data_IF_001451636119
#
_entry.id   IF_001451636119
#
_cell.length_a   1.000
_cell.length_b   1.000
_cell.length_c   1.000
_cell.angle_alpha   90.00
_cell.angle_beta   90.00
_cell.angle_gamma   90.00
#
_symmetry.space_group_name_H-M   'P 1'
#
loop_
_entity.id
_entity.type
_entity.pdbx_description
1 polymer ?
#
# COMPACT_ATOMS: atom_id res chain seq x y z
N UNK A 1 -14.13 9.44 -8.38
CA UNK A 1 -13.50 8.51 -9.84
C UNK A 1 -13.21 7.31 -9.18
N UNK A 2 -12.97 6.05 -9.74
CA UNK A 2 -12.69 4.77 -8.74
C UNK A 2 -11.14 4.33 -9.92
N UNK A 3 -10.04 4.06 -9.46
CA UNK A 3 -9.17 3.02 -10.30
C UNK A 3 -9.39 2.01 -10.21
N UNK A 4 -9.15 0.21 -11.02
CA UNK A 4 -9.18 -0.73 -10.82
C UNK A 4 -8.42 -1.82 -11.71
N UNK A 5 -7.48 -2.86 -11.59
CA UNK A 5 -7.32 -3.34 -12.20
C UNK A 5 -8.54 -4.65 -12.52
N UNK A 6 -9.04 -4.76 -14.27
CA UNK A 6 -9.70 -5.60 -14.45
C UNK A 6 -9.75 -6.81 -15.62
N UNK A 7 -9.47 -7.98 -15.29
CA UNK A 7 -9.01 -9.32 -16.80
C UNK A 7 -10.59 -9.31 -16.82
N UNK A 8 -11.09 -9.06 -18.04
CA UNK A 8 -12.13 -9.40 -18.79
C UNK A 8 -11.80 -10.60 -19.28
N UNK A 9 -13.08 -11.80 -19.07
CA UNK A 9 -13.05 -13.09 -19.07
C UNK A 9 -12.72 -13.53 -20.93
N UNK A 10 -12.50 -12.94 -21.66
CA UNK A 10 -12.10 -12.51 -22.90
C UNK A 10 -10.84 -12.45 -23.85
N UNK A 11 -9.90 -11.62 -22.17
CA UNK A 11 -8.58 -11.51 -22.34
C UNK A 11 -7.51 -12.19 -21.64
N UNK A 12 -6.43 -12.49 -22.19
CA UNK A 12 -5.10 -13.43 -21.55
C UNK A 12 -4.71 -12.56 -20.43
N UNK A 13 -4.92 -10.91 -20.21
CA UNK A 13 -4.27 -9.95 -19.40
C UNK A 13 -5.07 -9.16 -18.59
N UNK A 14 -4.24 -8.89 -17.48
CA UNK A 14 -5.15 -7.23 -16.82
C UNK A 14 -5.10 -5.94 -17.47
N UNK A 15 -6.17 -5.06 -17.30
CA UNK A 15 -6.02 -3.88 -17.66
C UNK A 15 -6.46 -3.18 -16.56
N UNK A 16 -5.91 -1.46 -16.91
CA UNK A 16 -6.18 -0.96 -15.67
C UNK A 16 -7.41 0.24 -16.08
N UNK A 17 -8.29 0.33 -15.64
CA UNK A 17 -9.48 1.14 -15.69
C UNK A 17 -10.01 2.39 -14.90
N UNK A 18 -9.93 3.23 -15.32
CA UNK A 18 -10.64 4.64 -14.34
C UNK A 18 -11.94 4.73 -14.47
N UNK A 19 -12.89 4.78 -13.69
CA UNK A 19 -14.18 4.85 -13.95
C UNK A 19 -14.54 5.74 -13.24
N UNK A 20 -15.64 6.31 -13.82
CA UNK A 20 -16.55 7.89 -13.23
C UNK A 20 -17.55 6.99 -12.50
N UNK A 21 -17.72 7.07 -11.40
CA UNK A 21 -19.31 6.43 -11.10
C UNK A 21 -20.06 7.54 -11.09
N UNK A 22 -19.97 8.77 -11.30
CA UNK A 22 -21.28 9.71 -11.22
C UNK A 22 -21.45 9.77 -12.69
N UNK A 23 -20.93 9.01 -14.08
CA UNK A 23 -21.46 9.26 -15.15
C UNK A 23 -21.58 7.86 -15.83
N UNK A 24 -20.92 7.20 -15.01
CA UNK A 24 -20.83 5.34 -15.27
C UNK A 24 -20.30 5.13 -16.62
N UNK A 25 -18.88 6.30 -16.81
CA UNK A 25 -18.24 6.28 -18.34
C UNK A 25 -16.82 5.40 -17.26
N UNK A 26 -16.48 4.53 -18.25
CA UNK A 26 -15.23 3.53 -17.83
C UNK A 26 -14.43 4.18 -19.11
N UNK A 27 -12.98 4.21 -18.86
CA UNK A 27 -12.08 4.32 -19.56
C UNK A 27 -10.99 3.30 -19.07
N UNK A 28 -10.41 2.77 -20.22
CA UNK A 28 -9.16 1.71 -19.93
C UNK A 28 -7.87 3.03 -20.24
N UNK A 29 -6.85 2.97 -19.18
CA UNK A 29 -5.93 3.85 -19.02
C UNK A 29 -4.50 2.92 -19.35
N UNK A 30 -4.75 1.84 -19.68
CA UNK A 30 -3.26 1.16 -20.22
C UNK A 30 -3.76 -0.13 -21.23
N UNK A 31 -3.27 -0.41 -21.67
CA UNK A 31 -3.90 -1.72 -22.68
C UNK A 31 -2.46 -2.06 -23.67
N UNK A 32 -2.02 -3.04 -22.50
CA UNK A 32 -0.61 -4.02 -23.00
C UNK A 32 -1.06 -5.09 -21.76
N UNK A 33 0.01 -6.04 -22.31
CA UNK A 33 0.27 -7.27 -22.13
C UNK A 33 0.52 -7.68 -20.43
N UNK A 34 0.53 -6.93 -19.53
CA UNK A 34 1.04 -6.88 -18.19
C UNK A 34 0.48 -7.25 -16.95
N UNK A 35 0.96 -7.92 -16.40
CA UNK A 35 0.49 -7.46 -14.88
C UNK A 35 0.36 -6.51 -14.21
N UNK A 36 -1.36 -6.03 -13.64
CA UNK A 36 -0.96 -5.03 -12.48
C UNK A 36 -1.42 -5.29 -11.17
N UNK A 37 -1.00 -4.57 -10.01
CA UNK A 37 -1.62 -4.91 -8.47
C UNK A 37 -1.01 -3.53 -8.20
N UNK A 38 -2.00 -3.51 -6.71
CA UNK A 38 -2.31 -1.99 -6.30
C UNK A 38 -2.21 -1.07 -6.55
N UNK A 39 -3.45 0.00 -6.83
CA UNK A 39 -3.44 0.67 -7.64
C UNK A 39 -3.83 1.99 -6.67
N UNK A 40 -2.91 2.26 -5.49
CA UNK A 40 -3.21 3.77 -5.03
C UNK A 40 -3.52 4.98 -5.80
N UNK A 41 -4.56 5.78 -5.65
CA UNK A 41 -4.32 6.91 -6.33
C UNK A 41 -4.31 8.42 -5.85
N UNK A 42 -3.01 8.95 -6.34
CA UNK A 42 -2.64 10.17 -5.24
C UNK A 42 -3.93 11.28 -6.15
N UNK A 43 -4.48 11.34 -5.65
CA UNK A 43 -5.29 13.19 -6.35
C UNK A 43 -4.84 13.76 -6.55
N UNK A 44 -4.04 14.62 -5.74
CA UNK A 44 -3.15 15.65 -5.87
C UNK A 44 -2.03 15.44 -6.86
N UNK A 45 -1.22 14.66 -6.92
CA UNK A 45 -0.44 14.39 -7.81
C UNK A 45 -1.12 13.57 -9.38
N UNK A 46 -2.00 13.94 -9.72
CA UNK A 46 -2.95 13.20 -10.35
C UNK A 46 -1.99 12.11 -11.14
N UNK A 47 -1.93 11.42 -10.05
CA UNK A 47 -1.17 10.21 -10.82
C UNK A 47 -1.04 8.70 -9.97
N UNK A 48 -1.04 7.72 -10.69
CA UNK A 48 -1.23 6.23 -10.55
C UNK A 48 0.12 5.81 -10.22
N UNK A 49 -0.06 4.61 -9.09
CA UNK A 49 1.62 4.17 -8.44
C UNK A 49 0.86 2.64 -9.14
N UNK A 50 1.44 2.10 -9.16
CA UNK A 50 1.20 0.34 -9.67
C UNK A 50 2.45 -0.78 -9.17
N UNK A 51 1.96 -1.36 -9.41
CA UNK A 51 3.23 -3.10 -9.16
C UNK A 51 3.00 -3.93 -10.36
N UNK A 52 4.19 -3.68 -11.33
CA UNK A 52 3.69 -4.58 -12.35
C UNK A 52 5.18 -5.16 -12.61
N UNK A 53 4.80 -6.38 -13.59
CA UNK A 53 5.78 -6.92 -13.51
C UNK A 53 6.67 -6.96 -15.44
N UNK A 54 6.44 -5.54 -15.66
CA UNK A 54 6.49 -5.67 -16.93
C UNK A 54 8.07 -5.25 -17.43
N UNK A 55 9.08 -5.38 -16.15
CA UNK A 55 10.73 -5.13 -16.71
C UNK A 55 11.29 -6.75 -15.86
N UNK A 56 10.24 -7.93 -16.19
CA UNK A 56 10.49 -8.88 -15.77
C UNK A 56 10.37 -9.49 -14.38
N UNK A 57 10.52 -8.12 -13.20
CA UNK A 57 9.99 -8.70 -11.95
C UNK A 57 9.33 -7.29 -11.88
N UNK A 58 8.31 -7.79 -10.54
CA UNK A 58 7.70 -6.85 -10.17
C UNK A 58 8.49 -5.47 -9.37
N UNK A 59 7.69 -4.33 -10.09
CA UNK A 59 8.76 -3.15 -9.64
C UNK A 59 7.45 -2.03 -9.36
N UNK A 60 7.62 -0.91 -8.39
CA UNK A 60 6.50 -0.14 -8.80
C UNK A 60 6.87 0.93 -10.28
N UNK A 61 5.40 1.41 -10.79
CA UNK A 61 5.68 2.21 -11.83
C UNK A 61 4.55 3.48 -11.41
N UNK A 62 4.61 4.62 -11.97
CA UNK A 62 4.24 5.73 -11.57
C UNK A 62 3.30 5.94 -13.48
N UNK A 63 2.49 6.23 -13.44
CA UNK A 63 1.13 6.64 -14.54
C UNK A 63 0.79 8.15 -13.99
N UNK A 64 1.65 8.57 -14.53
CA UNK A 64 0.44 10.30 -14.89
C UNK A 64 -0.31 10.33 -15.68
N UNK A 65 -1.66 10.59 -15.10
CA UNK A 65 -2.78 11.13 -16.05
C UNK A 65 -2.52 11.86 -16.79
N UNK A 66 -1.75 13.28 -16.74
CA UNK A 66 -2.02 14.46 -18.17
C UNK A 66 -1.22 13.71 -19.33
N UNK A 67 -0.20 13.49 -18.83
CA UNK A 67 0.61 13.32 -19.94
C UNK A 67 0.97 11.69 -20.72
N UNK A 68 0.13 11.15 -19.61
CA UNK A 68 -0.02 9.14 -20.35
C UNK A 68 1.31 8.51 -20.35
N UNK A 69 2.75 9.46 -19.21
CA UNK A 69 3.46 8.43 -19.40
C UNK A 69 3.26 7.65 -18.45
N UNK A 70 4.09 6.46 -18.54
CA UNK A 70 4.25 5.32 -17.69
C UNK A 70 5.88 5.28 -17.14
N UNK A 71 6.29 5.32 -16.14
CA UNK A 71 7.57 5.34 -15.29
C UNK A 71 8.44 4.91 -14.79
N UNK A 72 9.24 3.22 -15.10
CA UNK A 72 9.22 2.72 -13.67
C UNK A 72 9.96 3.65 -12.80
N UNK A 73 10.00 3.19 -11.24
CA UNK A 73 9.96 3.77 -10.18
C UNK A 73 10.74 2.91 -9.37
N UNK A 74 10.99 1.86 -9.39
CA UNK A 74 12.03 0.58 -8.48
C UNK A 74 12.53 -0.06 -9.99
N UNK A 75 13.80 -0.89 -9.13
CA UNK A 75 14.55 -1.52 -10.10
C UNK A 75 15.02 -2.54 -9.03
N UNK A 76 14.51 -2.45 -7.77
CA UNK A 76 15.34 -3.65 -7.29
C UNK A 76 14.43 -4.45 -6.10
N UNK A 77 12.82 -4.34 -6.97
CA UNK A 77 11.87 -5.12 -6.57
C UNK A 77 11.07 -4.12 -5.32
N UNK A 78 9.62 -4.58 -5.80
CA UNK A 78 8.57 -3.75 -5.17
C UNK A 78 7.25 -3.96 -5.43
N UNK A 79 6.25 -4.42 -4.26
CA UNK A 79 5.13 -5.21 -4.44
C UNK A 79 4.06 -4.54 -4.05
N UNK A 80 4.47 -3.27 -2.82
CA UNK A 80 3.51 -2.13 -2.87
C UNK A 80 3.74 -1.41 -2.16
N UNK A 81 3.51 -0.09 -2.21
CA UNK A 81 3.73 1.59 -1.97
C UNK A 81 3.13 2.59 -2.37
N UNK A 82 3.59 3.18 -1.34
CA UNK A 82 3.18 4.72 -1.56
C UNK A 82 3.92 6.19 -1.88
N UNK A 83 3.29 7.04 -3.39
CA UNK A 83 3.63 7.78 -3.77
C UNK A 83 3.25 8.88 -2.47
N UNK A 84 4.72 9.41 -2.18
CA UNK A 84 4.35 10.85 -1.38
C UNK A 84 5.41 12.19 -1.89
N UNK A 85 5.27 13.43 -1.31
CA UNK A 85 5.88 14.46 -1.81
C UNK A 85 7.50 14.29 -0.94
N UNK A 86 7.44 13.47 -0.17
CA UNK A 86 8.55 12.61 0.08
C UNK A 86 9.50 11.59 -0.40
N UNK A 87 9.26 11.13 -1.94
CA UNK A 87 9.23 10.08 -2.45
C UNK A 87 8.39 9.17 -1.83
N UNK A 88 9.21 7.87 -2.59
CA UNK A 88 8.34 6.89 -2.40
C UNK A 88 8.63 5.42 -1.25
N UNK A 89 7.31 5.59 -0.24
CA UNK A 89 7.54 4.13 0.31
C UNK A 89 7.46 2.55 0.37
N UNK A 90 7.97 1.66 -0.03
CA UNK A 90 7.08 0.41 -0.35
C UNK A 90 7.77 -0.67 0.28
N UNK A 91 7.10 -1.71 0.21
CA UNK A 91 7.75 -2.84 0.87
C UNK A 91 7.82 -3.88 -0.78
N UNK A 92 8.43 -5.26 -0.51
CA UNK A 92 8.97 -5.99 -1.78
C UNK A 92 8.22 -7.36 -0.88
N UNK A 93 7.92 -8.30 -2.02
CA UNK A 93 7.27 -9.27 -2.03
C UNK A 93 8.63 -10.17 -1.56
N UNK A 94 8.14 -10.91 -0.07
CA UNK A 94 9.31 -11.94 0.56
C UNK A 94 10.64 -11.51 0.96
N UNK A 95 10.27 -10.04 1.24
CA UNK A 95 11.41 -9.52 1.90
C UNK A 95 10.84 -8.69 3.62
N UNK A 96 11.46 -8.78 4.72
CA UNK A 96 11.05 -7.85 5.05
C UNK A 96 10.85 -6.45 5.48
N UNK A 97 10.79 -5.49 6.03
CA UNK A 97 10.83 -4.08 5.83
C UNK A 97 9.99 -3.31 5.24
N UNK A 98 10.06 -2.07 5.09
CA UNK A 98 9.29 -0.93 4.41
C UNK A 98 10.67 -0.13 4.28
N UNK A 99 10.84 0.24 2.69
CA UNK A 99 11.97 0.79 2.09
C UNK A 99 11.02 2.12 1.89
N UNK A 100 11.74 3.41 1.83
CA UNK A 100 12.22 4.46 1.10
C UNK A 100 13.08 4.87 -0.23
N UNK A 101 12.56 5.12 -0.87
CA UNK A 101 13.33 5.53 -2.13
C UNK A 101 12.96 7.15 -2.84
N UNK A 102 13.78 8.34 -2.36
CA UNK A 102 14.24 9.19 -2.60
C UNK A 102 15.63 9.45 -3.06
N UNK A 103 15.29 10.61 -4.64
CA UNK A 103 16.37 10.77 -5.24
C UNK A 103 17.13 9.35 -5.83
N UNK A 104 16.96 8.56 -6.00
CA UNK A 104 17.34 7.11 -6.56
C UNK A 104 17.95 6.00 -5.52
N UNK A 105 18.18 6.74 -4.27
CA UNK A 105 18.62 6.37 -2.89
C UNK A 105 17.62 5.46 -2.60
N UNK A 106 17.81 4.23 -2.77
CA UNK A 106 16.98 3.14 -2.17
C UNK A 106 17.43 2.69 -0.42
N UNK A 107 16.74 3.08 0.99
CA UNK A 107 16.67 3.08 1.97
C UNK A 107 15.85 1.94 3.17
N UNK A 108 16.16 1.24 4.03
CA UNK A 108 15.16 0.14 4.62
C UNK A 108 14.95 1.65 5.59
N UNK A 109 13.71 1.70 5.82
CA UNK A 109 13.52 2.81 7.47
C UNK A 109 12.33 1.86 8.20
N UNK A 110 12.16 0.92 7.94
CA UNK A 110 11.66 -0.15 8.83
C UNK A 110 12.15 -1.46 8.61
N UNK A 111 12.86 -2.12 9.41
CA UNK A 111 13.24 -3.78 9.41
C UNK A 111 12.37 -4.54 9.87
N UNK A 112 11.26 -4.24 10.84
CA UNK A 112 10.57 -4.85 11.69
C UNK A 112 9.40 -5.64 11.09
N UNK A 113 9.09 -5.09 9.62
CA UNK A 113 7.93 -5.32 8.98
C UNK A 113 8.10 -7.11 8.48
N UNK A 114 7.07 -7.84 9.08
CA UNK A 114 7.22 -9.21 8.39
C UNK A 114 7.01 -8.81 6.81
N UNK A 115 7.85 -10.49 5.83
CA UNK A 115 7.44 -10.42 4.70
C UNK A 115 5.88 -10.82 4.34
N UNK A 116 5.06 -11.74 5.64
CA UNK A 116 3.38 -11.71 5.40
C UNK A 116 2.72 -10.67 5.68
N UNK A 117 3.19 -9.25 6.17
CA UNK A 117 2.63 -8.49 6.22
C UNK A 117 3.12 -7.21 5.32
N UNK A 118 3.33 -7.68 4.03
CA UNK A 118 3.41 -6.72 2.90
C UNK A 118 2.79 -5.90 2.66
N UNK A 119 1.39 -5.46 2.82
CA UNK A 119 0.51 -4.79 3.02
C UNK A 119 -0.24 -3.77 4.14
N UNK A 120 0.49 -4.38 4.95
CA UNK A 120 -0.12 -4.05 6.32
C UNK A 120 0.30 -2.95 7.39
N UNK A 121 0.52 -1.67 5.93
CA UNK A 121 0.93 -0.04 6.49
C UNK A 121 0.44 0.99 5.94
N UNK A 122 0.53 1.78 6.22
CA UNK A 122 -0.10 2.89 5.26
C UNK A 122 1.00 4.10 6.15
N UNK A 123 0.94 4.90 4.97
CA UNK A 123 1.47 6.38 4.92
C UNK A 123 1.27 7.71 5.04
N UNK A 124 1.19 8.12 5.90
CA UNK A 124 0.40 9.30 6.33
C UNK A 124 1.54 10.66 6.52
N UNK A 125 1.02 11.97 6.59
CA UNK A 125 1.59 12.96 6.04
C UNK A 125 2.66 12.86 7.06
N UNK A 126 2.74 12.61 8.77
CA UNK A 126 3.70 12.50 9.65
C UNK A 126 4.86 11.39 9.99
N UNK A 127 4.12 10.28 9.06
CA UNK A 127 4.63 9.43 9.52
C UNK A 127 4.25 7.78 8.71
N UNK A 128 4.26 6.84 9.20
CA UNK A 128 3.71 5.41 8.64
C UNK A 128 3.37 4.71 9.80
N UNK A 129 2.00 3.82 9.88
CA UNK A 129 1.16 3.32 10.82
C UNK A 129 1.36 1.44 9.77
N UNK A 130 2.22 0.41 10.83
CA UNK A 130 2.50 -0.66 10.49
C UNK A 130 2.68 -1.94 11.24
N UNK A 131 1.90 -2.79 11.01
CA UNK A 131 1.92 -3.98 12.17
C UNK A 131 3.12 -4.77 12.43
N UNK A 132 3.36 -4.75 13.51
CA UNK A 132 4.81 -5.59 13.82
C UNK A 132 4.16 -6.97 14.76
N UNK A 133 4.57 -8.20 14.23
CA UNK A 133 4.18 -9.18 14.80
C UNK A 133 5.63 -9.71 15.75
N UNK A 134 4.90 -10.45 17.03
CA UNK A 134 5.98 -10.96 18.20
C UNK A 134 5.32 -12.44 18.42
N UNK A 135 5.75 -13.25 19.41
CA UNK A 135 5.31 -14.74 19.50
C UNK A 135 3.91 -14.67 20.45
N UNK A 136 3.53 -13.46 21.03
CA UNK A 136 2.45 -13.16 21.93
C UNK A 136 1.62 -12.13 21.43
N UNK A 137 2.21 -10.71 20.38
CA UNK A 137 1.13 -9.98 20.33
C UNK A 137 1.16 -9.72 18.74
N UNK A 138 -0.09 -9.43 18.08
CA UNK A 138 -0.43 -8.26 16.54
C UNK A 138 -0.27 -6.65 17.07
N UNK A 139 1.02 -6.06 17.26
CA UNK A 139 0.85 -4.60 17.77
C UNK A 139 0.87 -3.51 16.04
N UNK A 140 0.35 -2.53 16.38
CA UNK A 140 0.53 -1.31 15.53
C UNK A 140 1.33 -0.05 16.19
N UNK A 141 2.30 -0.12 15.18
CA UNK A 141 3.27 0.99 15.44
C UNK A 141 3.07 2.19 14.93
N UNK A 142 3.67 3.05 15.12
CA UNK A 142 3.96 4.39 14.07
C UNK A 142 5.27 4.91 14.32
N UNK A 143 5.88 4.86 12.89
CA UNK A 143 6.86 5.27 12.69
C UNK A 143 6.81 6.71 12.20
N UNK A 144 7.62 7.85 13.33
CA UNK A 144 7.69 9.36 12.75
C UNK A 144 8.58 9.86 12.29
N UNK A 145 8.52 10.36 11.26
CA UNK A 145 9.09 11.05 9.86
C UNK A 145 10.21 11.87 11.05
N UNK A 146 9.63 12.70 12.11
CA UNK A 146 10.43 13.61 11.95
C UNK A 146 11.87 13.24 12.87
N UNK A 147 10.98 12.11 14.45
CA UNK A 147 12.05 11.84 15.13
C UNK A 147 12.67 10.36 14.74
N UNK A 148 12.49 9.94 13.21
CA UNK A 148 12.20 8.47 13.15
C UNK A 148 12.83 7.35 14.35
N UNK A 149 11.79 7.54 14.92
CA UNK A 149 11.59 6.47 16.11
C UNK A 149 9.59 5.52 16.00
N UNK A 150 9.87 4.80 15.44
CA UNK A 150 8.86 4.02 15.91
C UNK A 150 8.41 3.90 17.36
N UNK A 151 6.91 4.23 18.01
CA UNK A 151 6.42 3.66 19.08
C UNK A 151 5.35 3.01 18.91
N UNK A 152 4.59 2.19 19.64
CA UNK A 152 3.39 1.29 19.40
C UNK A 152 2.57 2.06 19.58
N UNK A 153 1.28 1.79 19.18
CA UNK A 153 -0.24 2.71 19.19
C UNK A 153 -0.91 1.97 19.78
N UNK A 154 -1.16 0.59 19.39
CA UNK A 154 -1.82 -0.54 20.20
C UNK A 154 -1.41 -1.93 20.15
N UNK A 155 -1.73 -2.80 21.14
CA UNK A 155 -1.70 -4.44 20.78
C UNK A 155 -2.66 -5.28 20.86
N UNK A 156 -2.89 -6.20 19.90
CA UNK A 156 -3.89 -7.12 20.08
C UNK A 156 -3.30 -8.45 19.95
N UNK A 157 -3.89 -10.10 20.51
CA UNK A 157 -3.43 -11.09 20.68
C UNK A 157 -2.70 -11.02 19.58
N UNK A 158 -1.61 -12.06 19.49
CA UNK A 158 -1.37 -13.12 18.00
C UNK A 158 -2.01 -13.73 17.12
N UNK A 159 -2.04 -13.65 15.87
CA UNK A 159 -2.52 -13.73 15.12
C UNK A 159 -4.30 -13.37 14.86
N UNK A 160 -4.45 -11.83 15.60
CA UNK A 160 -5.69 -11.15 15.61
C UNK A 160 -6.00 -10.40 14.77
N UNK A 161 -4.68 -10.04 13.78
CA UNK A 161 -5.31 -8.94 12.46
C UNK A 161 -4.33 -9.85 11.36
N UNK A 162 -5.55 -10.01 10.52
CA UNK A 162 -5.12 -10.47 9.05
C UNK A 162 -3.74 -10.35 8.42
N UNK A 163 -3.32 -11.42 7.89
CA UNK A 163 -2.56 -11.14 7.58
C UNK A 163 -2.35 -10.61 5.64
N UNK A 164 -1.57 -9.87 5.34
CA UNK A 164 -1.45 -9.50 3.96
C UNK A 164 -1.98 -7.83 4.09
N UNK A 165 -3.20 -7.61 3.95
CA UNK A 165 -3.75 -6.21 3.89
C UNK A 165 -5.27 -5.89 4.60
N UNK A 166 -5.11 -5.62 5.75
CA UNK A 166 -5.78 -5.89 6.46
C UNK A 166 -6.00 -4.43 7.03
N UNK A 167 -4.65 -3.69 7.49
CA UNK A 167 -4.99 -2.20 8.24
C UNK A 167 -5.32 -0.88 7.25
N UNK A 168 -5.89 -0.34 7.26
CA UNK A 168 -5.82 1.31 6.76
C UNK A 168 -6.79 2.45 8.13
N UNK A 169 -6.41 3.37 7.65
CA UNK A 169 -5.92 4.47 8.45
C UNK A 169 -6.68 5.66 7.71
N UNK A 170 -7.57 6.66 8.21
CA UNK A 170 -7.93 7.48 8.30
C UNK A 170 -8.23 8.95 9.32
N UNK A 171 -9.06 9.86 9.10
CA UNK A 171 -9.13 10.71 10.23
C UNK A 171 -10.21 10.47 11.35
N UNK A 172 -10.56 9.32 10.92
CA UNK A 172 -11.72 8.39 12.00
C UNK A 172 -11.14 7.59 13.08
N UNK A 173 -9.97 7.00 12.52
CA UNK A 173 -8.78 6.10 13.23
C UNK A 173 -8.47 4.42 12.38
N UNK A 174 -8.34 3.61 12.91
CA UNK A 174 -7.82 2.76 12.29
C UNK A 174 -8.82 1.86 11.83
N UNK A 175 -9.28 1.61 10.65
CA UNK A 175 -9.88 -0.19 10.32
C UNK A 175 -9.26 -1.42 9.82
N UNK A 176 -9.31 -2.16 10.61
CA UNK A 176 -8.95 -3.38 10.72
C UNK A 176 -9.77 -4.51 10.41
N UNK A 177 -8.90 -5.43 9.12
CA UNK A 177 -9.51 -6.96 9.16
C UNK A 177 -9.38 -7.92 10.56
N UNK A 178 -9.80 -8.90 11.01
CA UNK A 178 -9.56 -9.19 12.09
C UNK A 178 -9.47 -11.24 11.69
N UNK A 179 -8.87 -11.92 12.06
CA UNK A 179 -9.15 -13.29 12.07
C UNK A 179 -10.32 -14.02 13.32
N UNK A 180 -12.02 -14.04 12.59
CA UNK A 180 -12.77 -14.73 13.43
C UNK A 180 -12.59 -16.08 12.81
N UNK A 181 -13.32 -16.92 13.91
CA UNK A 181 -13.52 -17.79 13.43
C UNK A 181 -14.17 -19.12 12.26
N UNK A 182 -14.99 -17.94 11.72
CA UNK A 182 -15.50 -18.67 10.46
C UNK A 182 -15.97 -16.73 9.75
N UNK A 183 -15.83 -15.83 10.12
CA UNK A 183 -16.25 -14.32 9.10
C UNK A 183 -14.99 -13.19 9.84
N UNK A 184 -14.37 -12.54 9.10
CA UNK A 184 -13.44 -12.04 8.78
C UNK A 184 -14.49 -10.16 9.34
N UNK A 185 -14.00 -9.43 10.65
CA UNK A 185 -14.63 -8.29 10.90
C UNK A 185 -13.89 -7.72 10.46
N UNK A 186 -14.64 -6.33 10.07
CA UNK A 186 -13.74 -5.28 10.30
C UNK A 186 -14.00 -4.63 11.81
N UNK A 187 -12.79 -4.16 12.38
CA UNK A 187 -12.91 -3.20 13.37
C UNK A 187 -12.55 -1.58 13.09
N UNK A 188 -13.44 -0.96 14.10
CA UNK A 188 -12.91 0.59 13.92
C UNK A 188 -12.15 0.71 15.34
N UNK A 189 -10.91 1.02 15.45
CA UNK A 189 -10.45 1.81 16.48
C UNK A 189 -10.15 3.02 17.00
N UNK A 190 -10.71 3.79 17.76
CA UNK A 190 -10.39 5.66 18.19
C UNK A 190 -8.94 5.47 18.69
N UNK A 191 -7.92 6.34 18.79
CA UNK A 191 -6.94 6.40 20.03
C UNK A 191 -7.16 7.33 20.38
N UNK A 192 -7.97 7.92 21.97
CA UNK A 192 -8.26 9.56 22.28
C UNK A 192 -6.72 10.20 21.75
N UNK A 193 -6.80 11.21 21.98
CA UNK A 193 -5.74 12.30 22.02
C UNK A 193 -5.81 12.39 23.78
N UNK A 194 -4.40 12.05 24.20
CA UNK A 194 -4.64 12.58 25.41
C UNK A 194 -4.12 14.21 25.02
N UNK A 195 -4.61 15.05 25.88
CA UNK A 195 -5.10 16.57 25.93
C UNK A 195 -3.51 16.85 25.65
#
# INVERSE_FOLDING_TARGET
>A
MVVYPLKPNTESSSHVYLHDVITNKRTKLLNDDFNYKHLPWNESLNTLLMSSDRSGDWQLWQFDLNTKQLTQVTVNGAGFGYLTSRGVFYSKENSQGIYHLNDQQETQVISTLQDEDWSNWQVTESGIYYVQRNQHTDSVYFYDFESQVSKEVFALNRNEIKRNRSLVVNEQGFFLTLVGAHQADIVKITTQSKL
#
